data_IF_440714077028
#
_entry.id   IF_440714077028
#
_cell.length_a   1.000
_cell.length_b   1.000
_cell.length_c   1.000
_cell.angle_alpha   90.00
_cell.angle_beta   90.00
_cell.angle_gamma   90.00
#
_symmetry.space_group_name_H-M   'P 1'
#
loop_
_entity.id
_entity.type
_entity.pdbx_description
1 polymer ?
#
# COMPACT_ATOMS: atom_id res chain seq x y z
N UNK A 1 30.01 28.38 26.73
CA UNK A 1 30.30 28.37 25.71
C UNK A 1 30.09 26.95 24.96
N UNK A 2 30.40 26.23 26.25
CA UNK A 2 29.82 24.61 25.99
C UNK A 2 28.72 24.01 26.11
N UNK A 3 27.40 25.15 27.20
CA UNK A 3 26.45 25.21 26.64
C UNK A 3 25.68 25.21 25.69
N UNK A 4 25.72 26.05 24.69
CA UNK A 4 25.29 26.63 23.79
C UNK A 4 25.56 25.27 22.78
N UNK A 5 27.05 24.72 22.24
CA UNK A 5 27.52 23.66 21.68
C UNK A 5 26.20 22.60 21.78
N UNK A 6 26.24 22.34 23.03
CA UNK A 6 25.42 20.93 23.68
C UNK A 6 23.86 21.54 23.08
N UNK A 7 23.32 22.48 23.10
CA UNK A 7 22.13 22.91 22.96
C UNK A 7 21.64 22.71 21.17
N UNK A 8 22.45 23.04 20.74
CA UNK A 8 22.41 23.32 18.90
C UNK A 8 22.67 21.87 18.69
N UNK A 9 23.58 21.05 18.80
CA UNK A 9 23.97 19.67 18.71
C UNK A 9 22.72 18.67 19.57
N UNK A 10 21.13 19.25 20.22
CA UNK A 10 20.61 18.49 20.94
C UNK A 10 19.46 18.70 19.96
N UNK A 11 19.11 19.50 19.12
CA UNK A 11 18.32 20.00 17.79
C UNK A 11 17.94 19.58 16.43
N UNK A 12 19.69 18.71 15.94
CA UNK A 12 19.44 17.91 14.97
C UNK A 12 19.03 16.76 15.24
N UNK A 13 18.51 16.00 16.21
CA UNK A 13 18.38 14.78 16.76
C UNK A 13 16.22 14.67 16.66
N UNK A 14 16.12 15.55 16.20
CA UNK A 14 14.45 15.69 15.86
C UNK A 14 14.14 14.62 14.64
N UNK A 15 13.91 13.20 15.24
CA UNK A 15 13.56 11.99 14.07
C UNK A 15 12.56 13.02 13.61
N UNK A 16 13.07 13.85 11.77
CA UNK A 16 11.86 14.37 11.15
C UNK A 16 11.21 12.92 10.49
N UNK A 17 10.14 13.23 10.68
CA UNK A 17 8.94 11.71 10.22
C UNK A 17 8.72 11.79 8.83
N UNK A 18 10.10 11.08 8.69
CA UNK A 18 10.62 10.36 6.89
C UNK A 18 9.95 8.87 7.22
N UNK A 19 8.57 8.96 7.64
CA UNK A 19 8.12 7.53 7.58
C UNK A 19 7.35 7.25 6.69
N UNK A 20 6.37 8.24 6.23
CA UNK A 20 5.09 8.27 4.97
C UNK A 20 5.70 8.66 3.70
N UNK A 21 6.74 8.97 3.73
CA UNK A 21 7.21 9.31 1.72
C UNK A 21 7.43 7.90 1.23
N UNK A 22 7.73 6.56 1.97
CA UNK A 22 8.92 5.44 1.29
C UNK A 22 7.72 4.31 1.38
N UNK A 23 6.75 4.39 1.80
CA UNK A 23 5.56 2.80 1.60
C UNK A 23 4.96 3.11 0.62
N UNK A 24 4.48 4.66 0.34
CA UNK A 24 4.06 4.89 -1.11
C UNK A 24 4.70 4.77 -2.66
N UNK A 25 6.04 4.61 -2.48
CA UNK A 25 7.17 4.91 -3.62
C UNK A 25 8.14 3.45 -3.57
N UNK A 26 6.76 2.52 -3.17
CA UNK A 26 7.38 0.93 -3.38
C UNK A 26 6.72 0.43 -4.94
N UNK A 27 7.65 0.02 -5.68
CA UNK A 27 6.40 -0.97 -6.88
C UNK A 27 5.64 -1.35 -6.44
N UNK A 28 5.86 -1.90 -5.33
CA UNK A 28 4.72 -2.88 -5.28
C UNK A 28 3.19 -2.26 -4.86
N UNK A 29 3.52 -1.27 -4.38
CA UNK A 29 2.35 -0.09 -3.89
C UNK A 29 1.46 0.26 -5.47
N UNK A 30 2.72 0.56 -6.40
CA UNK A 30 1.93 1.10 -7.55
C UNK A 30 1.20 -0.52 -8.53
N UNK A 31 2.09 -1.67 -8.60
CA UNK A 31 1.18 -2.80 -9.01
C UNK A 31 -0.19 -2.82 -8.17
N UNK A 32 -0.04 -2.65 -6.62
CA UNK A 32 -1.44 -3.10 -6.19
C UNK A 32 -2.60 -2.25 -6.25
N UNK A 33 -1.92 -0.84 -6.61
CA UNK A 33 -3.22 -0.21 -7.27
C UNK A 33 -3.75 0.07 -8.59
N UNK A 34 -3.03 -0.45 -9.77
CA UNK A 34 -3.33 -1.06 -10.70
C UNK A 34 -4.07 -2.18 -11.00
N UNK A 35 -4.03 -3.18 -10.01
CA UNK A 35 -4.99 -4.10 -9.76
C UNK A 35 -5.98 -3.87 -9.38
N UNK A 36 -5.97 -2.94 -8.19
CA UNK A 36 -7.42 -2.81 -7.42
C UNK A 36 -8.31 -1.80 -8.62
N UNK A 37 -7.63 -0.82 -9.66
CA UNK A 37 -8.52 -0.18 -10.87
C UNK A 37 -8.58 -1.34 -11.75
N UNK A 38 -8.38 -2.26 -12.08
CA UNK A 38 -8.62 -3.31 -12.94
C UNK A 38 -10.23 -3.79 -12.33
N UNK A 39 -9.55 -4.11 -10.87
CA UNK A 39 -10.31 -5.27 -10.24
C UNK A 39 -11.87 -3.95 -10.15
N UNK A 40 -11.87 -2.62 -9.91
CA UNK A 40 -12.82 -2.03 -9.97
C UNK A 40 -13.75 -1.41 -11.64
N UNK A 41 -13.08 -1.26 -12.68
CA UNK A 41 -13.04 -1.35 -13.57
C UNK A 41 -13.84 -2.77 -14.40
N UNK A 42 -13.57 -3.72 -14.19
CA UNK A 42 -14.38 -4.87 -14.65
C UNK A 42 -15.44 -5.41 -13.94
N UNK A 43 -15.42 -5.37 -12.28
CA UNK A 43 -16.55 -5.21 -11.31
C UNK A 43 -18.10 -4.27 -11.96
N UNK A 44 -17.38 -2.96 -12.31
CA UNK A 44 -18.53 -2.39 -12.50
C UNK A 44 -18.98 -2.01 -14.09
N UNK A 45 -18.15 -2.35 -15.49
CA UNK A 45 -18.49 -2.93 -16.90
C UNK A 45 -18.83 -4.36 -17.31
N UNK A 46 -18.83 -5.19 -15.76
CA UNK A 46 -19.11 -6.52 -16.11
C UNK A 46 -19.46 -7.01 -15.02
N UNK A 47 -21.04 -7.19 -15.14
CA UNK A 47 -22.20 -7.45 -14.47
C UNK A 47 -21.84 -9.29 -13.78
N UNK A 48 -20.86 -9.97 -14.46
CA UNK A 48 -21.08 -11.30 -14.41
C UNK A 48 -19.65 -11.40 -13.71
N UNK A 49 -18.47 -10.44 -13.69
CA UNK A 49 -17.66 -10.83 -13.57
C UNK A 49 -17.58 -10.98 -11.97
N UNK A 50 -17.94 -10.61 -10.98
CA UNK A 50 -18.04 -11.12 -9.60
C UNK A 50 -19.66 -11.27 -9.06
N UNK A 51 -19.56 -12.40 -10.27
CA UNK A 51 -21.04 -12.98 -9.95
C UNK A 51 -20.91 -14.24 -9.32
N UNK A 52 -21.55 -14.94 -8.54
CA UNK A 52 -21.95 -15.68 -7.49
C UNK A 52 -20.84 -17.24 -8.39
N UNK A 53 -21.47 -17.44 -9.66
CA UNK A 53 -20.85 -18.44 -10.03
C UNK A 53 -19.15 -18.23 -10.63
N UNK A 54 -18.50 -17.31 -10.72
CA UNK A 54 -17.33 -17.16 -10.93
C UNK A 54 -16.13 -17.13 -9.47
N UNK A 55 -17.07 -16.23 -8.44
CA UNK A 55 -16.29 -15.89 -7.64
C UNK A 55 -16.45 -17.73 -6.49
N UNK A 56 -17.22 -18.62 -6.93
CA UNK A 56 -17.25 -19.96 -6.47
C UNK A 56 -16.37 -20.94 -7.06
N UNK A 57 -15.94 -20.36 -8.39
CA UNK A 57 -15.36 -21.27 -9.45
C UNK A 57 -13.72 -20.61 -8.92
N UNK A 58 -13.90 -19.42 -8.48
CA UNK A 58 -12.12 -19.00 -7.89
C UNK A 58 -11.78 -19.64 -6.41
N UNK A 59 -12.71 -19.66 -5.79
CA UNK A 59 -12.56 -20.10 -4.47
C UNK A 59 -12.41 -21.39 -4.64
N UNK A 60 -13.16 -22.40 -5.73
CA UNK A 60 -12.83 -23.66 -5.46
C UNK A 60 -11.70 -23.99 -6.21
N UNK A 61 -10.80 -23.34 -7.22
CA UNK A 61 -9.50 -23.18 -7.19
C UNK A 61 -8.14 -22.89 -6.68
N UNK A 62 -8.51 -22.12 -5.29
CA UNK A 62 -7.87 -21.57 -3.99
C UNK A 62 -7.64 -23.12 -3.34
N UNK A 63 -6.00 -23.63 -3.30
CA UNK A 63 -5.51 -24.17 -2.58
C UNK A 63 -5.92 -23.96 -1.46
N UNK A 64 -6.36 -25.60 -0.35
CA UNK A 64 -6.19 -25.59 0.59
C UNK A 64 -5.47 -25.32 1.64
N UNK A 65 -5.17 -24.02 2.10
CA UNK A 65 -4.15 -23.88 3.23
C UNK A 65 -4.36 -24.13 4.19
#
# INVERSE_FOLDING_TARGET
MVQAVMTIAAEDDAPRAKGRSSLMRSPQFSSFIILLVLLAVFAVADANFLSPLNISNMMAFLPEL
#
